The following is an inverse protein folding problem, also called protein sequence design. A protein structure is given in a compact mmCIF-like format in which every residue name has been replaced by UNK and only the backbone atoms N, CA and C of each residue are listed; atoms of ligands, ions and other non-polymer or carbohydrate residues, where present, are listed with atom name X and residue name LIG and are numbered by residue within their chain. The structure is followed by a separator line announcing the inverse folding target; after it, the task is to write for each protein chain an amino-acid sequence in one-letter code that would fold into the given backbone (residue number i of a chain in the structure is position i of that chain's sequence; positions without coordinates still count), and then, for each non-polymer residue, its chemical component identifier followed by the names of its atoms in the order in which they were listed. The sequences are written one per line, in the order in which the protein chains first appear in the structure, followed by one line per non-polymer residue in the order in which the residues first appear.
data_IF_833453394546
#
_entry.id   IF_833453394546
#
_cell.length_a   1.000
_cell.length_b   1.000
_cell.length_c   1.000
_cell.angle_alpha   90.00
_cell.angle_beta   90.00
_cell.angle_gamma   90.00
#
_symmetry.space_group_name_H-M   'P 1'
#
loop_
_entity.id
_entity.type
_entity.pdbx_description
1 polymer ?
#
# COMPACT_ATOMS: atom_id res chain seq x y z
N UNK A 1 28.77 17.33 24.36
CA UNK A 1 27.03 18.11 24.14
C UNK A 1 27.15 18.36 22.64
N UNK A 2 27.81 18.73 22.23
CA UNK A 2 27.60 18.83 20.47
C UNK A 2 27.59 18.14 19.40
N UNK A 3 27.74 16.96 19.45
CA UNK A 3 27.78 15.89 19.13
C UNK A 3 26.19 15.11 19.33
N UNK A 4 26.22 14.72 20.74
CA UNK A 4 24.28 14.49 21.31
C UNK A 4 23.42 15.33 20.84
N UNK A 5 23.42 16.98 20.70
CA UNK A 5 22.67 17.78 20.31
C UNK A 5 22.52 17.55 18.57
N UNK A 6 23.55 17.04 17.98
CA UNK A 6 23.34 17.18 16.51
C UNK A 6 22.60 15.63 15.88
N UNK A 7 23.39 14.52 16.20
CA UNK A 7 23.25 13.14 15.71
C UNK A 7 22.13 12.64 16.70
N UNK A 8 21.70 12.96 17.99
CA UNK A 8 20.35 12.14 18.24
C UNK A 8 19.13 13.04 18.55
N UNK A 9 19.28 14.10 18.94
CA UNK A 9 18.28 15.30 19.77
C UNK A 9 17.74 15.78 17.85
N UNK A 10 18.76 16.34 17.07
CA UNK A 10 17.85 16.59 15.74
C UNK A 10 16.90 15.82 15.01
N UNK A 11 17.57 14.36 14.91
CA UNK A 11 17.00 13.06 14.29
C UNK A 11 15.68 13.02 14.78
N UNK A 12 16.03 13.02 16.42
CA UNK A 12 14.78 12.54 16.95
C UNK A 12 13.68 14.01 17.09
N UNK A 13 13.81 14.71 17.22
CA UNK A 13 12.72 15.84 16.80
C UNK A 13 12.36 15.82 15.36
N UNK A 14 13.42 15.30 13.89
CA UNK A 14 12.57 14.83 12.57
C UNK A 14 11.62 13.90 12.76
N UNK A 15 11.83 12.84 13.56
CA UNK A 15 10.88 12.05 13.72
C UNK A 15 9.48 12.71 14.49
N UNK A 16 9.75 12.94 15.37
CA UNK A 16 8.67 13.49 16.26
C UNK A 16 8.29 14.35 15.40
N UNK A 17 8.52 15.30 14.72
CA UNK A 17 7.83 16.04 13.83
C UNK A 17 6.97 15.44 12.34
N UNK A 18 7.98 14.29 12.11
CA UNK A 18 7.39 13.61 10.83
C UNK A 18 6.02 12.56 11.55
N UNK A 19 6.40 12.05 13.02
CA UNK A 19 5.03 11.26 13.15
C UNK A 19 3.83 12.38 13.51
N UNK A 20 4.06 13.74 14.34
CA UNK A 20 3.06 14.35 14.46
C UNK A 20 2.40 15.05 13.23
N UNK A 21 3.43 15.53 11.89
CA UNK A 21 3.03 15.50 10.75
C UNK A 21 1.86 14.86 10.46
N UNK A 22 2.39 13.55 10.24
CA UNK A 22 1.64 12.49 9.64
C UNK A 22 0.50 11.82 10.29
N UNK A 23 0.53 12.23 11.90
CA UNK A 23 -0.69 12.15 12.74
C UNK A 23 -1.73 13.81 12.27
N UNK A 24 -1.26 14.54 12.17
CA UNK A 24 -2.06 15.72 11.34
C UNK A 24 -3.05 15.57 10.27
N UNK A 25 -1.76 15.13 9.65
CA UNK A 25 -2.30 14.27 7.79
C UNK A 25 -3.38 13.49 7.98
N UNK A 26 -3.29 12.47 8.78
CA UNK A 26 -4.14 11.24 9.08
C UNK A 26 -5.07 11.78 9.56
N UNK A 27 -5.23 13.24 10.44
CA UNK A 27 -6.93 13.79 11.28
C UNK A 27 -6.95 14.94 10.41
N UNK A 28 -6.36 15.57 9.70
CA UNK A 28 -6.99 16.87 9.14
C UNK A 28 -6.93 16.66 7.09
N UNK A 29 -7.01 15.12 6.66
CA UNK A 29 -6.87 14.83 5.28
C UNK A 29 -8.60 15.68 5.22
N UNK A 30 -8.67 16.40 4.04
CA UNK A 30 -10.26 16.72 4.08
C UNK A 30 -11.16 16.01 3.14
N UNK A 31 -10.38 14.04 3.31
CA UNK A 31 -11.59 13.15 2.80
C UNK A 31 -12.40 13.08 3.70
N UNK A 32 -13.34 13.63 3.70
CA UNK A 32 -14.78 13.07 4.13
C UNK A 32 -15.57 13.16 5.50
N UNK A 33 -16.19 14.22 5.61
CA UNK A 33 -16.60 14.75 6.66
C UNK A 33 -18.00 14.12 6.95
N UNK A 34 -18.53 13.25 5.74
CA UNK A 34 -19.68 12.56 5.80
C UNK A 34 -19.82 11.52 6.34
N UNK A 35 -18.98 10.77 7.01
CA UNK A 35 -19.15 9.37 7.76
C UNK A 35 -19.95 9.31 8.89
N UNK A 36 -21.13 8.38 9.01
CA UNK A 36 -22.04 8.51 10.09
C UNK A 36 -20.83 7.07 11.34
N UNK A 37 -20.41 7.84 11.98
CA UNK A 37 -20.47 7.14 13.43
C UNK A 37 -19.09 6.72 13.50
N UNK A 38 -18.25 7.52 13.75
CA UNK A 38 -16.95 7.66 14.48
C UNK A 38 -16.92 7.52 15.97
N UNK A 39 -17.49 6.48 16.72
CA UNK A 39 -17.53 6.35 18.22
C UNK A 39 -16.61 5.17 18.31
N UNK A 40 -15.76 5.10 17.42
CA UNK A 40 -14.04 4.30 17.68
C UNK A 40 -13.35 5.38 18.59
N UNK A 41 -13.22 4.78 19.59
CA UNK A 41 -11.87 5.21 20.58
C UNK A 41 -10.85 5.24 20.46
N UNK A 42 -10.70 6.71 19.79
CA UNK A 42 -9.13 7.11 19.34
C UNK A 42 -8.25 6.88 20.37
N UNK A 43 -6.99 6.19 20.21
CA UNK A 43 -5.80 6.03 21.28
C UNK A 43 -5.27 7.10 21.63
N UNK A 44 -5.81 8.04 22.76
CA UNK A 44 -5.15 9.22 23.76
C UNK A 44 -4.14 8.76 23.77
N UNK A 45 -3.60 7.66 24.03
CA UNK A 45 -2.46 7.57 25.28
C UNK A 45 -1.86 6.07 24.78
N UNK A 46 -0.53 7.09 24.59
CA UNK A 46 0.30 5.65 23.94
C UNK A 46 0.95 4.69 25.41
N UNK A 47 1.21 3.63 24.74
CA UNK A 47 1.41 2.99 25.87
C UNK A 47 2.62 3.24 26.66
N UNK A 48 2.94 3.09 27.73
CA UNK A 48 4.00 3.13 28.86
C UNK A 48 5.23 2.06 28.22
N UNK A 49 6.10 3.34 27.37
CA UNK A 49 7.48 2.42 26.67
C UNK A 49 8.49 1.92 27.85
N UNK A 50 8.67 1.31 28.68
CA UNK A 50 9.56 1.60 29.42
C UNK A 50 11.17 1.61 28.77
N UNK A 51 11.93 2.55 29.47
CA UNK A 51 13.01 2.78 29.76
C UNK A 51 14.14 2.50 28.76
N UNK A 52 14.03 2.45 27.44
CA UNK A 52 15.23 1.93 26.69
C UNK A 52 15.67 2.69 26.22
N UNK A 53 16.34 3.48 25.67
CA UNK A 53 17.54 4.38 25.16
C UNK A 53 16.70 4.35 23.59
N UNK A 54 16.22 5.30 23.34
CA UNK A 54 15.50 5.32 21.58
C UNK A 54 16.58 5.32 20.94
N UNK A 55 18.22 5.68 21.03
CA UNK A 55 19.11 5.19 19.83
C UNK A 55 19.14 3.80 20.02
N UNK A 56 19.03 2.83 21.17
CA UNK A 56 19.34 1.18 21.10
C UNK A 56 17.96 0.61 20.26
N UNK A 57 16.75 1.59 20.62
CA UNK A 57 15.77 0.84 19.62
C UNK A 57 16.03 1.47 18.20
N UNK A 58 16.18 2.37 17.81
CA UNK A 58 16.41 2.66 16.50
C UNK A 58 18.29 2.54 15.90
N UNK A 59 18.86 1.80 16.78
CA UNK A 59 19.98 1.29 15.63
C UNK A 59 20.10 -0.53 15.78
N UNK A 60 18.87 -0.83 16.62
CA UNK A 60 18.39 -2.59 16.40
C UNK A 60 17.22 -3.44 15.83
N UNK A 61 17.15 -3.83 14.88
CA UNK A 61 16.13 -4.28 14.40
C UNK A 61 14.87 -4.62 15.01
N UNK A 62 15.72 -5.78 15.64
CA UNK A 62 14.94 -6.64 16.59
C UNK A 62 14.22 -5.95 17.86
N UNK A 63 14.82 -4.49 18.36
CA UNK A 63 14.19 -4.03 19.15
C UNK A 63 13.29 -2.91 18.64
N UNK A 64 13.51 -2.44 16.86
CA UNK A 64 12.39 -2.20 16.58
C UNK A 64 11.19 -3.07 16.50
N UNK A 65 11.04 -3.76 15.64
CA UNK A 65 10.14 -5.07 15.72
C UNK A 65 9.35 -4.98 16.74
N UNK A 66 9.90 -5.38 18.34
CA UNK A 66 9.20 -5.47 19.36
C UNK A 66 8.54 -3.61 19.54
N UNK A 67 9.35 -3.01 19.72
CA UNK A 67 8.65 -1.60 19.69
C UNK A 67 7.49 -1.63 18.95
N UNK A 68 7.25 -1.97 17.55
CA UNK A 68 6.25 -2.08 17.18
C UNK A 68 4.94 -2.95 17.41
N UNK A 69 5.68 -4.14 17.45
CA UNK A 69 4.35 -5.26 17.90
C UNK A 69 3.90 -4.45 19.23
N UNK A 70 4.65 -4.40 20.34
CA UNK A 70 3.56 -3.60 21.30
C UNK A 70 3.18 -2.51 21.06
N UNK A 71 3.23 -1.27 20.20
CA UNK A 71 2.01 -0.15 19.52
C UNK A 71 1.31 -1.09 19.09
N UNK A 72 1.30 -1.96 18.13
CA UNK A 72 -0.34 -2.92 17.75
C UNK A 72 -0.66 -3.64 18.88
N UNK A 73 -0.33 -3.91 19.35
CA UNK A 73 -0.99 -4.96 20.57
C UNK A 73 -1.96 -3.63 21.59
N UNK A 74 -1.44 -2.65 21.74
CA UNK A 74 -1.80 -1.81 22.64
C UNK A 74 -3.36 -1.26 21.90
N UNK A 75 -3.25 -0.90 20.54
CA UNK A 75 -4.25 -0.70 19.43
C UNK A 75 -4.98 -1.65 19.32
N UNK A 76 -4.72 -2.79 19.26
CA UNK A 76 -5.33 -4.31 18.89
C UNK A 76 -6.38 -4.51 20.29
N UNK A 77 -5.82 -3.69 21.82
CA UNK A 77 -6.74 -3.93 22.63
C UNK A 77 -7.73 -2.96 22.89
N UNK A 78 -7.75 -1.77 21.97
CA UNK A 78 -8.99 -0.73 21.76
C UNK A 78 -10.10 -1.04 20.84
N UNK A 79 -9.96 -2.50 20.05
CA UNK A 79 -10.73 -2.71 19.14
C UNK A 79 -12.02 -3.12 19.49
N UNK A 80 -12.98 -2.42 18.94
CA UNK A 80 -14.17 -3.26 19.44
C UNK A 80 -14.53 -4.88 19.02
N UNK A 81 -14.79 -5.55 19.87
CA UNK A 81 -15.25 -6.68 19.97
C UNK A 81 -16.02 -7.32 18.88
N UNK A 82 -17.21 -6.16 18.27
CA UNK A 82 -18.29 -6.24 17.46
C UNK A 82 -18.35 -5.49 16.44
N UNK A 83 -18.25 -6.02 15.65
CA UNK A 83 -18.15 -4.74 14.29
C UNK A 83 -19.59 -4.13 14.12
N UNK A 84 -19.31 -2.61 13.81
CA UNK A 84 -20.36 -1.74 13.61
C UNK A 84 -20.75 -1.61 11.99
N UNK A 85 -20.23 -2.64 10.92
CA UNK A 85 -20.25 -2.20 9.98
C UNK A 85 -20.59 -3.99 9.07
N UNK A 86 -21.15 -4.08 7.96
CA UNK A 86 -21.22 -4.99 7.21
C UNK A 86 -20.06 -4.95 6.49
N UNK A 87 -19.00 -5.97 5.93
CA UNK A 87 -18.27 -5.88 5.29
C UNK A 87 -17.03 -5.25 5.18
N UNK A 88 -16.06 -5.64 6.67
CA UNK A 88 -15.01 -4.96 7.35
C UNK A 88 -14.08 -5.51 6.48
N UNK A 89 -13.11 -4.24 5.83
CA UNK A 89 -11.87 -4.99 4.89
C UNK A 89 -10.96 -4.60 5.56
N UNK A 90 -10.05 -5.02 6.22
CA UNK A 90 -8.47 -4.58 6.46
C UNK A 90 -7.57 -4.80 5.99
N UNK A 91 -6.63 -3.20 5.92
CA UNK A 91 -5.61 -3.68 4.97
C UNK A 91 -4.40 -4.06 6.30
N UNK A 92 -3.38 -5.07 5.25
CA UNK A 92 -2.83 -5.64 6.14
C UNK A 92 -1.23 -5.83 5.78
N UNK A 93 -0.91 -4.76 4.49
CA UNK A 93 -0.33 -4.53 4.00
C UNK A 93 0.46 -3.44 3.54
N UNK A 94 1.98 -3.30 3.33
CA UNK A 94 2.01 -1.49 2.42
C UNK A 94 2.05 -0.93 3.52
N UNK A 95 0.99 -0.45 3.23
CA UNK A 95 0.14 0.91 4.27
C UNK A 95 -0.57 0.63 5.74
N UNK A 96 -0.74 -0.95 5.76
CA UNK A 96 -1.23 -1.61 6.48
C UNK A 96 -0.85 -1.88 7.88
N UNK A 97 -1.70 -2.45 9.23
CA UNK A 97 -1.71 -2.72 10.18
C UNK A 97 -0.44 -3.61 10.46
N UNK A 98 0.31 -4.66 9.91
CA UNK A 98 1.01 -5.46 8.83
C UNK A 98 2.38 -5.97 7.95
N UNK A 99 2.15 -4.25 7.83
CA UNK A 99 2.90 -3.80 6.08
C UNK A 99 4.40 -3.84 7.16
N UNK A 100 4.86 -3.24 7.61
CA UNK A 100 6.12 -2.89 8.09
C UNK A 100 6.63 -3.97 9.67
N UNK A 101 6.19 -4.86 10.03
CA UNK A 101 6.84 -6.19 10.41
C UNK A 101 5.81 -7.74 10.37
N UNK A 102 5.88 -8.49 10.66
CA UNK A 102 5.74 -10.13 10.64
C UNK A 102 4.70 -10.22 11.85
N UNK A 103 3.42 -10.29 11.76
CA UNK A 103 2.48 -10.39 13.00
C UNK A 103 2.48 -11.57 13.88
N UNK A 104 2.66 -11.63 15.23
CA UNK A 104 2.48 -13.24 15.51
C UNK A 104 1.25 -13.76 15.61
N UNK A 105 1.23 -14.62 15.71
CA UNK A 105 -0.50 -16.01 15.63
C UNK A 105 -1.55 -15.04 16.38
N UNK A 106 -1.13 -14.57 17.64
CA UNK A 106 -1.56 -13.76 18.51
C UNK A 106 -2.51 -12.81 18.24
N UNK A 107 -1.64 -12.07 17.16
CA UNK A 107 -2.43 -10.64 17.24
C UNK A 107 -2.80 -10.87 15.83
N UNK A 108 -2.63 -11.83 15.00
CA UNK A 108 -3.97 -12.52 13.51
C UNK A 108 -5.35 -12.60 14.74
N UNK A 109 -4.92 -13.55 15.46
CA UNK A 109 -6.50 -14.00 16.20
C UNK A 109 -7.41 -13.03 16.28
N UNK A 110 -6.29 -11.87 16.88
CA UNK A 110 -7.31 -10.63 17.58
C UNK A 110 -8.04 -9.69 16.60
N UNK A 111 -7.05 -10.08 15.31
CA UNK A 111 -7.80 -9.24 14.40
C UNK A 111 -8.93 -9.79 13.27
N UNK A 112 -8.45 -11.24 12.76
CA UNK A 112 -9.38 -12.00 12.42
C UNK A 112 -10.80 -11.98 12.42
N UNK A 113 -11.14 -11.98 13.63
CA UNK A 113 -12.79 -12.38 13.99
C UNK A 113 -13.52 -11.21 13.78
N UNK A 114 -12.54 -9.78 13.49
CA UNK A 114 -13.24 -8.29 13.40
C UNK A 114 -13.18 -7.86 11.79
N UNK A 115 -12.76 -8.52 10.96
CA UNK A 115 -13.12 -8.24 9.43
C UNK A 115 -13.41 -9.59 8.71
N UNK A 116 -14.32 -8.94 8.04
CA UNK A 116 -14.92 -10.02 6.54
C UNK A 116 -13.82 -10.04 5.39
N UNK A 117 -13.01 -9.21 5.66
CA UNK A 117 -12.14 -9.44 4.30
C UNK A 117 -10.79 -8.99 4.58
N UNK A 118 -9.51 -9.72 4.42
CA UNK A 118 -8.17 -9.03 4.75
C UNK A 118 -7.77 -8.60 2.91
N UNK A 119 -6.91 -7.61 3.32
CA UNK A 119 -6.18 -7.24 1.91
C UNK A 119 -4.70 -7.33 2.50
N UNK A 120 -3.73 -8.32 1.72
CA UNK A 120 -2.72 -8.75 1.90
C UNK A 120 -1.40 -9.04 0.17
N UNK A 121 -0.47 -8.75 0.85
CA UNK A 121 0.44 -8.93 -0.31
C UNK A 121 0.69 -10.16 -0.51
N UNK A 122 1.58 -10.62 -2.08
CA UNK A 122 2.33 -11.50 -1.95
C UNK A 122 3.44 -12.23 -0.88
N UNK A 123 3.97 -11.69 -0.52
CA UNK A 123 4.80 -11.86 0.70
C UNK A 123 4.28 -11.97 1.85
N UNK A 124 3.03 -12.27 2.10
CA UNK A 124 1.90 -12.25 3.31
C UNK A 124 1.30 -13.80 3.08
N UNK A 125 1.50 -14.33 2.14
CA UNK A 125 0.88 -15.61 1.63
C UNK A 125 0.56 -16.27 2.81
N UNK A 126 1.82 -16.37 3.64
CA UNK A 126 1.59 -17.51 4.74
C UNK A 126 0.40 -17.10 6.04
N UNK A 127 0.25 -15.86 6.36
CA UNK A 127 -1.00 -15.30 7.10
C UNK A 127 -2.34 -16.28 6.99
N UNK A 128 -2.51 -16.09 5.58
CA UNK A 128 -3.85 -16.72 5.14
C UNK A 128 -4.46 -17.85 5.92
N UNK A 129 -3.48 -19.03 6.31
CA UNK A 129 -4.33 -19.96 6.55
C UNK A 129 -4.43 -19.72 8.38
N UNK A 130 -3.43 -18.34 9.05
CA UNK A 130 -3.89 -18.50 10.04
C UNK A 130 -5.01 -17.43 10.53
N UNK A 131 -5.68 -16.57 9.56
CA UNK A 131 -6.77 -15.99 9.38
C UNK A 131 -7.49 -16.38 9.61
N UNK A 132 -7.88 -17.76 8.13
CA UNK A 132 -8.52 -18.57 8.29
C UNK A 132 -8.99 -19.46 9.69
N UNK A 133 -7.79 -19.84 10.46
CA UNK A 133 -7.66 -20.64 11.36
C UNK A 133 -8.94 -19.96 12.64
N UNK A 134 -8.68 -18.24 12.83
CA UNK A 134 -9.52 -17.77 13.58
C UNK A 134 -10.95 -16.94 13.29
N UNK A 135 -10.59 -17.02 12.33
CA UNK A 135 -12.43 -16.42 10.77
C UNK A 135 -12.48 -17.66 10.00
N UNK A 136 -12.95 -18.69 9.82
CA UNK A 136 -13.03 -19.71 8.46
C UNK A 136 -14.14 -19.14 7.27
N UNK A 137 -14.52 -17.67 7.73
CA UNK A 137 -15.94 -16.93 6.89
C UNK A 137 -14.70 -16.05 5.61
N UNK A 138 -13.58 -15.67 6.82
CA UNK A 138 -13.22 -14.22 5.96
C UNK A 138 -12.15 -14.71 4.21
N UNK A 139 -12.44 -13.73 3.92
CA UNK A 139 -12.13 -13.29 2.33
C UNK A 139 -10.45 -12.72 2.44
N UNK A 140 -9.70 -13.49 1.56
CA UNK A 140 -8.69 -12.76 1.59
C UNK A 140 -8.05 -12.55 0.15
N UNK A 141 -7.63 -11.29 -0.48
CA UNK A 141 -7.51 -10.02 -1.77
C UNK A 141 -6.55 -10.20 -1.56
N UNK A 142 -5.64 -10.41 -2.79
CA UNK A 142 -4.09 -10.09 -3.29
C UNK A 142 -4.35 -8.60 -3.58
N UNK A 143 -3.15 -7.82 -2.76
CA UNK A 143 -2.94 -6.65 -3.63
C UNK A 143 -2.10 -6.40 -4.65
N UNK A 144 -2.39 -5.96 -5.79
CA UNK A 144 -1.21 -5.89 -6.59
C UNK A 144 -1.63 -3.91 -7.19
N UNK A 145 -0.63 -3.39 -7.35
CA UNK A 145 -0.29 -1.95 -7.86
C UNK A 145 -0.85 -1.94 -9.30
N UNK A 146 -1.20 -1.38 -9.98
CA UNK A 146 -1.68 -1.00 -11.27
C UNK A 146 -0.34 -0.08 -12.22
N UNK A 147 0.33 1.08 -10.98
CA UNK A 147 1.46 1.24 -11.34
C UNK A 147 2.44 0.54 -11.46
N UNK A 148 3.78 1.26 -11.85
CA UNK A 148 4.64 1.09 -12.43
C UNK A 148 6.05 1.26 -10.95
N UNK A 149 6.57 0.60 -9.84
CA UNK A 149 6.87 0.89 -9.09
C UNK A 149 8.00 0.97 -9.14
N UNK A 150 9.13 1.92 -9.13
CA UNK A 150 10.92 1.27 -9.16
C UNK A 150 11.55 0.81 -8.50
N UNK A 151 10.86 1.05 -6.76
CA UNK A 151 11.44 0.35 -5.54
C UNK A 151 10.83 -1.19 -5.72
N UNK A 152 9.41 -1.38 -5.74
CA UNK A 152 9.24 -2.75 -5.82
C UNK A 152 9.76 -3.71 -6.97
N UNK A 153 10.53 -3.33 -8.07
CA UNK A 153 11.39 -3.89 -9.12
C UNK A 153 12.69 -3.67 -8.33
N UNK A 154 13.32 -3.40 -7.98
CA UNK A 154 14.47 -3.51 -7.19
C UNK A 154 13.90 -4.39 -6.00
N UNK A 155 13.33 -4.46 -5.28
CA UNK A 155 12.99 -4.78 -3.81
C UNK A 155 12.35 -6.29 -4.43
N UNK A 156 12.30 -6.70 -5.55
CA UNK A 156 11.16 -7.90 -5.95
C UNK A 156 9.80 -8.10 -5.11
N UNK A 157 9.19 -6.81 -5.10
CA UNK A 157 7.71 -7.11 -3.68
C UNK A 157 6.74 -7.89 -4.40
N UNK A 158 6.89 -7.81 -5.42
CA UNK A 158 5.32 -8.76 -6.33
C UNK A 158 4.29 -8.08 -5.60
N UNK A 159 4.43 -6.74 -5.57
CA UNK A 159 3.51 -5.83 -5.25
C UNK A 159 2.88 -4.71 -6.58
N UNK A 160 3.21 -5.13 -7.65
CA UNK A 160 2.88 -5.16 -8.97
C UNK A 160 3.53 -5.49 -10.15
N UNK A 161 3.31 -5.30 -11.40
CA UNK A 161 3.22 -6.31 -12.38
C UNK A 161 4.94 -6.37 -12.72
N UNK A 162 5.69 -5.06 -12.54
CA UNK A 162 7.22 -4.81 -12.65
C UNK A 162 8.08 -5.43 -11.53
N UNK A 163 7.48 -6.28 -10.67
CA UNK A 163 8.28 -6.76 -9.57
C UNK A 163 8.41 -8.35 -9.71
N UNK A 164 7.43 -9.19 -10.31
CA UNK A 164 7.39 -10.09 -10.53
C UNK A 164 8.48 -11.26 -10.85
N UNK A 165 9.28 -10.77 -12.31
CA UNK A 165 10.29 -11.51 -12.92
C UNK A 165 11.31 -10.77 -13.06
N UNK A 166 12.07 -11.11 -14.15
CA UNK A 166 13.01 -10.52 -14.56
C UNK A 166 12.88 -9.56 -16.18
N UNK A 167 11.64 -9.56 -16.72
CA UNK A 167 11.03 -8.15 -17.54
C UNK A 167 10.11 -7.94 -16.52
N UNK A 168 11.02 -6.69 -15.63
CA UNK A 168 10.65 -5.84 -14.66
C UNK A 168 10.06 -4.48 -15.22
N UNK A 169 9.98 -3.50 -13.79
CA UNK A 169 9.64 -1.79 -14.53
C UNK A 169 10.65 -1.53 -15.14
N UNK A 170 12.37 -1.49 -14.83
CA UNK A 170 13.22 -1.27 -15.85
C UNK A 170 13.40 -1.43 -17.21
N UNK A 171 13.10 -3.14 -17.17
CA UNK A 171 12.76 -3.38 -19.04
C UNK A 171 12.28 -3.41 -19.36
N UNK A 172 10.71 -2.91 -18.42
CA UNK A 172 9.28 -2.26 -19.01
C UNK A 172 9.95 -0.69 -20.18
N UNK A 173 10.43 -0.31 -18.73
CA UNK A 173 10.32 1.27 -19.54
C UNK A 173 11.90 1.14 -20.12
N UNK A 174 12.37 0.51 -20.70
CA UNK A 174 13.33 0.31 -21.77
C UNK A 174 13.24 -0.47 -23.03
N UNK A 175 12.59 -1.20 -22.90
CA UNK A 175 12.03 -2.13 -24.40
C UNK A 175 10.82 -2.01 -24.82
N UNK A 176 9.73 -1.17 -23.50
CA UNK A 176 8.40 -0.69 -24.38
C UNK A 176 7.80 0.28 -23.86
N UNK A 177 8.68 1.40 -24.21
CA UNK A 177 8.44 2.71 -23.71
C UNK A 177 7.03 2.92 -23.98
N UNK A 178 6.48 2.64 -25.20
CA UNK A 178 5.12 2.46 -25.90
C UNK A 178 3.56 1.78 -24.93
N UNK A 179 4.31 1.35 -24.19
CA UNK A 179 3.20 0.99 -22.92
C UNK A 179 3.18 1.74 -22.19
N UNK A 180 3.67 3.06 -21.59
CA UNK A 180 3.62 3.46 -20.57
C UNK A 180 2.87 4.62 -21.41
N UNK A 181 1.67 5.60 -20.25
CA UNK A 181 0.69 6.38 -20.59
C UNK A 181 1.90 7.82 -20.59
N UNK A 182 1.72 8.58 -21.55
CA UNK A 182 2.66 9.67 -22.09
C UNK A 182 1.26 11.22 -22.04
N UNK A 183 2.75 12.42 -21.57
CA UNK A 183 1.75 13.39 -21.68
C UNK A 183 1.99 13.90 -23.30
N UNK A 184 1.36 15.33 -23.35
CA UNK A 184 1.18 15.79 -24.50
C UNK A 184 2.57 16.00 -25.51
N UNK A 185 3.61 16.38 -24.95
CA UNK A 185 5.02 16.31 -25.23
C UNK A 185 6.06 14.53 -25.61
N UNK A 186 5.28 13.75 -25.03
CA UNK A 186 5.37 12.27 -25.53
C UNK A 186 6.24 11.53 -24.49
N UNK A 187 6.69 12.13 -23.32
CA UNK A 187 7.13 11.77 -22.09
C UNK A 187 6.49 10.87 -21.15
N UNK A 188 6.66 10.02 -20.50
CA UNK A 188 6.10 8.65 -19.86
C UNK A 188 5.67 10.09 -18.54
N UNK A 189 4.31 9.70 -18.37
CA UNK A 189 3.78 10.06 -17.25
C UNK A 189 4.54 9.39 -16.00
N UNK A 190 4.45 10.19 -14.54
CA UNK A 190 4.83 9.53 -13.68
C UNK A 190 4.45 9.91 -12.18
N UNK A 191 4.58 9.10 -11.33
CA UNK A 191 3.98 9.39 -9.62
C UNK A 191 4.93 10.81 -9.89
N UNK A 192 4.16 12.00 -9.13
CA UNK A 192 4.72 13.35 -9.14
C UNK A 192 5.38 13.83 -7.47
N UNK A 193 6.13 14.57 -7.54
CA UNK A 193 6.95 14.32 -6.36
C UNK A 193 6.78 15.35 -4.85
N UNK A 194 5.19 15.37 -5.11
CA UNK A 194 4.21 16.37 -4.38
C UNK A 194 4.20 16.22 -3.07
N UNK A 195 5.28 15.62 -2.31
CA UNK A 195 4.88 15.18 -0.70
C UNK A 195 5.00 13.82 -0.44
N UNK A 196 6.66 13.47 -0.12
CA UNK A 196 7.27 11.88 0.52
C UNK A 196 5.77 11.25 -0.19
N UNK A 197 5.81 10.92 -0.98
CA UNK A 197 4.80 9.94 -1.65
C UNK A 197 5.93 8.60 -1.76
N UNK A 198 5.73 7.39 -1.46
CA UNK A 198 6.65 6.02 -1.58
C UNK A 198 6.29 5.73 -3.01
N UNK A 199 6.09 5.68 -3.45
CA UNK A 199 5.70 5.35 -5.17
C UNK A 199 6.59 6.51 -6.04
N UNK A 200 6.66 7.73 -5.55
CA UNK A 200 7.11 8.90 -6.03
C UNK A 200 8.36 8.50 -7.12
N UNK A 201 8.25 8.36 -8.83
CA UNK A 201 8.81 7.97 -10.18
C UNK A 201 7.74 7.30 -10.67
N UNK A 202 7.49 6.57 -9.88
CA UNK A 202 6.56 5.01 -10.34
C UNK A 202 5.61 5.64 -11.68
N UNK A 203 5.98 4.74 -12.92
CA UNK A 203 5.38 4.58 -14.46
C UNK A 203 4.38 4.38 -14.22
N UNK A 204 3.59 5.31 -15.37
CA UNK A 204 1.74 5.13 -15.24
C UNK A 204 2.28 4.32 -16.51
N UNK A 205 1.88 3.17 -16.30
CA UNK A 205 1.34 1.66 -17.48
C UNK A 205 -0.50 2.57 -18.19
N UNK A 206 0.07 2.43 -19.91
CA UNK A 206 -1.43 2.82 -20.84
C UNK A 206 -2.45 1.43 -20.57
N UNK A 207 -3.15 1.71 -19.90
CA UNK A 207 -4.77 1.20 -19.41
C UNK A 207 -5.29 0.37 -20.61
N UNK A 208 -5.12 1.19 -22.26
CA UNK A 208 -5.95 0.41 -23.32
C UNK A 208 -4.50 0.40 -24.66
N UNK A 209 -3.67 0.14 -23.95
CA UNK A 209 -2.38 -0.60 -24.57
C UNK A 209 -2.71 -2.10 -24.60
N UNK A 210 -3.44 -2.47 -25.81
CA UNK A 210 -3.59 -3.87 -25.40
C UNK A 210 -2.07 -4.82 -25.61
N UNK A 211 -1.00 -4.88 -25.90
CA UNK A 211 0.11 -5.16 -25.58
C UNK A 211 0.33 -5.68 -24.08
N UNK A 212 0.36 -3.97 -23.64
CA UNK A 212 0.39 -4.15 -21.90
C UNK A 212 -0.74 -4.64 -21.19
N UNK A 213 -2.08 -4.85 -21.23
CA UNK A 213 -3.26 -5.37 -20.92
C UNK A 213 -2.60 -7.26 -20.63
N UNK A 214 -2.48 -7.79 -22.32
CA UNK A 214 -1.62 -9.22 -22.84
C UNK A 214 -0.78 -9.31 -21.60
N UNK A 215 0.31 -8.36 -21.44
CA UNK A 215 1.73 -8.71 -20.65
C UNK A 215 1.06 -8.67 -18.96
N UNK A 216 0.33 -7.80 -18.58
CA UNK A 216 -0.23 -7.77 -17.28
C UNK A 216 -1.20 -8.92 -16.91
N UNK A 217 -1.88 -9.48 -17.87
CA UNK A 217 -2.49 -11.16 -17.24
C UNK A 217 -1.53 -11.89 -17.36
N UNK A 218 -0.32 -11.66 -18.39
CA UNK A 218 0.31 -13.22 -18.12
C UNK A 218 1.17 -13.03 -16.85
N UNK A 219 1.76 -12.10 -16.54
CA UNK A 219 2.11 -11.86 -15.25
C UNK A 219 1.69 -12.05 -13.91
N UNK A 220 0.42 -11.88 -14.07
CA UNK A 220 -0.67 -11.58 -12.86
C UNK A 220 -0.74 -13.61 -12.75
N UNK A 221 -1.13 -14.06 -14.08
CA UNK A 221 -1.18 -15.55 -14.16
C UNK A 221 0.01 -16.48 -13.33
N UNK A 222 1.14 -15.98 -14.01
CA UNK A 222 2.66 -16.37 -13.25
C UNK A 222 2.66 -16.32 -11.71
N UNK A 223 1.73 -15.11 -11.17
CA UNK A 223 2.12 -14.92 -10.01
C UNK A 223 0.98 -15.31 -9.16
N UNK A 224 -0.18 -15.57 -9.59
CA UNK A 224 -0.87 -16.77 -9.19
C UNK A 224 -0.87 -18.04 -8.77
N UNK A 225 0.04 -18.73 -9.99
CA UNK A 225 0.41 -19.77 -9.82
C UNK A 225 1.83 -20.18 -9.03
N UNK A 226 2.53 -19.18 -9.06
CA UNK A 226 3.68 -19.14 -8.08
C UNK A 226 2.87 -19.19 -6.60
N UNK A 227 2.08 -17.86 -6.04
CA UNK A 227 1.45 -17.94 -5.32
C UNK A 227 0.45 -19.58 -4.73
N UNK A 228 0.01 -20.32 -5.64
CA UNK A 228 -0.72 -21.17 -5.17
C UNK A 228 -2.52 -21.12 -5.45
N UNK A 229 -3.16 -21.36 -4.31
CA UNK A 229 -4.84 -21.48 -3.84
C UNK A 229 -4.05 -20.34 -2.54
N UNK A 230 -5.69 -20.19 -2.37
CA UNK A 230 -6.04 -19.56 -0.80
C UNK A 230 -5.90 -17.84 -0.99
N UNK A 231 -6.14 -17.67 -2.07
CA UNK A 231 -6.55 -15.77 -2.71
C UNK A 231 -8.24 -15.79 -3.17
N UNK A 232 -8.83 -15.49 -2.60
CA UNK A 232 -10.88 -15.18 -2.74
C UNK A 232 -10.57 -14.55 -3.89
N UNK A 233 -10.13 -13.04 -4.17
CA UNK A 233 -9.60 -12.05 -5.12
C UNK A 233 -8.90 -11.14 -4.87
N UNK A 234 -8.56 -10.24 -6.05
CA UNK A 234 -7.30 -9.99 -6.28
C UNK A 234 -8.34 -7.97 -6.47
N UNK A 235 -6.98 -7.07 -5.35
CA UNK A 235 -7.61 -5.65 -5.42
C UNK A 235 -6.49 -5.28 -6.31
N UNK A 236 -6.64 -4.23 -7.23
CA UNK A 236 -6.33 -3.86 -8.35
C UNK A 236 -5.93 -1.89 -7.34
N UNK A 237 -4.83 -1.77 -7.60
CA UNK A 237 -4.23 -0.42 -6.62
C UNK A 237 -4.31 0.51 -7.81
N UNK A 238 -3.89 1.72 -7.61
CA UNK A 238 -3.11 3.15 -8.14
C UNK A 238 -4.77 3.31 -9.70
N UNK A 239 -5.83 3.06 -9.26
CA UNK A 239 -6.96 3.35 -9.99
C UNK A 239 -7.66 5.03 -10.25
N UNK A 240 -7.04 5.61 -10.65
CA UNK A 240 -7.78 7.18 -11.30
C UNK A 240 -8.51 7.62 -12.08
N UNK A 241 -9.83 7.80 -11.35
CA UNK A 241 -10.92 7.28 -13.12
C UNK A 241 -11.30 8.62 -13.43
N UNK A 242 -10.30 9.49 -13.00
CA UNK A 242 -10.43 10.95 -13.44
C UNK A 242 -9.48 11.95 -13.49
N UNK A 243 -9.37 12.64 -14.76
CA UNK A 243 -7.90 13.43 -14.76
C UNK A 243 -7.63 14.44 -13.71
N UNK A 244 -8.73 14.97 -12.95
CA UNK A 244 -8.49 15.62 -11.58
C UNK A 244 -7.93 14.64 -10.65
N UNK A 245 -8.44 13.58 -10.27
CA UNK A 245 -7.96 12.80 -9.54
C UNK A 245 -6.54 12.58 -9.54
N UNK A 246 -6.27 12.26 -10.66
CA UNK A 246 -4.84 11.84 -11.28
C UNK A 246 -3.86 13.11 -11.18
N UNK A 247 -4.13 14.64 -11.09
CA UNK A 247 -3.22 15.62 -11.29
C UNK A 247 -2.43 15.61 -10.21
N UNK A 248 -3.53 15.26 -9.05
CA UNK A 248 -3.16 15.24 -7.46
C UNK A 248 -1.81 14.32 -6.99
N UNK A 249 -1.59 13.34 -8.41
CA UNK A 249 -0.82 11.96 -7.81
C UNK A 249 0.51 12.21 -9.19
N UNK A 250 0.12 13.07 -10.22
CA UNK A 250 1.00 12.88 -11.37
C UNK A 250 1.84 14.33 -11.22
N UNK A 251 2.91 14.49 -12.23
CA UNK A 251 3.46 15.55 -12.26
C UNK A 251 3.42 16.30 -13.29
N UNK A 252 2.71 15.61 -14.13
CA UNK A 252 2.34 16.18 -16.20
C UNK A 252 0.99 15.95 -15.99
N UNK A 253 0.09 16.36 -16.63
CA UNK A 253 -1.06 16.37 -17.03
C UNK A 253 -1.48 17.61 -17.79
N UNK A 254 -2.52 17.21 -18.92
CA UNK A 254 -3.07 15.92 -19.80
C UNK A 254 -2.18 15.14 -20.25
N UNK A 255 -3.12 13.84 -20.39
CA UNK A 255 -2.35 12.84 -21.35
C UNK A 255 -2.98 13.02 -22.86
N UNK A 256 -2.04 12.72 -23.73
CA UNK A 256 -1.86 12.88 -24.97
C UNK A 256 -2.87 11.96 -25.57
N UNK A 257 -2.74 10.94 -24.93
CA UNK A 257 -3.43 9.73 -25.51
C UNK A 257 -5.58 9.56 -25.14
N UNK A 258 -5.60 10.48 -23.87
CA UNK A 258 -7.06 10.43 -23.43
C UNK A 258 -7.46 11.85 -23.22
N UNK A 259 -8.46 12.62 -24.52
CA UNK A 259 -8.75 13.59 -24.27
C UNK A 259 -9.69 14.11 -23.09
N UNK A 260 -10.29 13.11 -22.70
CA UNK A 260 -11.55 13.31 -22.07
C UNK A 260 -11.31 12.04 -20.93
N UNK A 261 -12.49 12.64 -19.60
CA UNK A 261 -12.07 11.43 -18.81
C UNK A 261 -13.12 10.03 -19.01
N UNK A 262 -14.01 10.39 -19.66
CA UNK A 262 -14.75 8.54 -20.56
C UNK A 262 -13.76 8.17 -21.05
N UNK A 263 -12.70 8.29 -22.11
CA UNK A 263 -12.25 8.16 -22.98
C UNK A 263 -10.90 7.12 -21.91
N UNK A 264 -10.64 7.77 -20.88
CA UNK A 264 -9.56 6.66 -20.19
C UNK A 264 -10.29 6.07 -19.53
N UNK A 265 -11.55 6.32 -18.57
CA UNK A 265 -12.25 5.53 -17.70
C UNK A 265 -12.85 3.84 -18.86
N UNK A 266 -13.21 4.78 -20.07
CA UNK A 266 -13.03 3.19 -21.00
C UNK A 266 -12.38 2.54 -21.10
N UNK A 267 -10.59 3.04 -21.17
CA UNK A 267 -9.75 1.88 -21.46
C UNK A 267 -9.30 1.27 -20.47
N UNK A 268 -9.76 1.61 -18.86
CA UNK A 268 -9.78 0.63 -17.55
C UNK A 268 -10.79 -0.02 -17.54
N UNK A 269 -11.72 -0.06 -18.26
CA UNK A 269 -13.12 -0.95 -18.45
C UNK A 269 -12.90 -2.28 -19.09
N UNK A 270 -12.13 -1.60 -20.33
CA UNK A 270 -11.36 -2.81 -21.14
C UNK A 270 -10.19 -3.89 -20.61
N UNK A 271 -9.08 -2.71 -20.07
CA UNK A 271 -8.09 -3.09 -18.94
C UNK A 271 -9.00 -4.84 -18.31
N UNK A 272 -10.01 -4.19 -17.42
CA UNK A 272 -10.38 -5.14 -16.33
C UNK A 272 -11.73 -6.57 -16.99
N UNK A 273 -12.03 -5.78 -18.47
CA UNK A 273 -12.86 -7.03 -19.03
C UNK A 273 -11.77 -8.34 -19.77
N UNK A 274 -10.18 -7.89 -19.65
CA UNK A 274 -9.61 -8.67 -20.34
C UNK A 274 -8.36 -9.33 -19.60
N UNK A 275 -8.25 -8.73 -18.60
CA UNK A 275 -7.29 -9.16 -16.95
C UNK A 275 -8.07 -10.03 -16.36
#
# INVERSE_FOLDING_TARGET
MKKLFKYVIIPLLIVIAALFVWFKYVNNSPFDTSRPGSNATTITELPDFPGLPWTIVFSNKEKQDEFVRGIVDHKLTTYPTKSSSSYRTGKFDATGIFGSFEPTEEQVSRVAINYDNTLLGANKKHLLPIFRKYNPAIKSLLYIDAGLNLKFAEWKAQADIGSIDEEDTFWIAKNHPEWLLKDAEGNPIVTGGGGELSNAGAYWPDPGNVQWQEFFAKKLNKLLLELGGGWDAILIDDFFGTREAQTGFTNTAPWANYQTDAAYQNAWIEFFTNV
#
